data_IF_251190835561
#
_entry.id   IF_251190835561
#
_cell.length_a   1.000
_cell.length_b   1.000
_cell.length_c   1.000
_cell.angle_alpha   90.00
_cell.angle_beta   90.00
_cell.angle_gamma   90.00
#
_symmetry.space_group_name_H-M   'P 1'
#
loop_
_entity.id
_entity.type
_entity.pdbx_description
1 polymer ?
#
# COMPACT_ATOMS: atom_id res chain seq x y z
N UNK A 1 25.28 18.16 9.01
CA UNK A 1 23.86 17.18 8.08
C UNK A 1 23.20 17.77 7.01
N UNK A 2 23.77 18.30 6.26
CA UNK A 2 23.33 18.72 5.16
C UNK A 2 24.33 17.72 3.90
N UNK A 3 25.62 17.74 4.46
CA UNK A 3 26.20 16.76 3.84
C UNK A 3 25.70 15.28 3.43
N UNK A 4 24.95 14.47 4.49
CA UNK A 4 24.61 13.43 4.41
C UNK A 4 23.43 13.08 3.45
N UNK A 5 22.39 14.36 3.69
CA UNK A 5 21.65 13.92 2.37
C UNK A 5 22.09 14.06 0.66
N UNK A 6 22.82 14.91 0.59
CA UNK A 6 23.74 15.12 -0.60
C UNK A 6 24.35 14.42 -0.95
N UNK A 7 24.92 13.89 -0.39
CA UNK A 7 26.17 12.68 -0.64
C UNK A 7 24.99 11.82 -1.14
N UNK A 8 23.67 10.67 -0.25
CA UNK A 8 23.29 9.78 -0.84
C UNK A 8 22.49 10.00 -2.02
N UNK A 9 22.29 11.51 -2.03
CA UNK A 9 21.82 11.81 -3.74
C UNK A 9 22.58 11.44 -4.32
N UNK A 10 23.38 12.05 -4.35
CA UNK A 10 24.78 11.93 -5.46
C UNK A 10 25.13 10.46 -5.49
N UNK A 11 25.35 9.48 -4.54
CA UNK A 11 25.74 8.13 -4.56
C UNK A 11 24.28 7.84 -5.12
N UNK A 12 23.45 7.75 -5.40
CA UNK A 12 22.29 7.03 -5.68
C UNK A 12 21.91 7.59 -7.38
N UNK A 13 22.12 8.89 -7.50
CA UNK A 13 22.55 8.95 -9.14
C UNK A 13 23.94 8.15 -9.91
N UNK A 14 24.91 8.45 -8.90
CA UNK A 14 25.85 7.68 -9.42
C UNK A 14 25.93 5.82 -9.44
N UNK A 15 25.08 4.97 -8.68
CA UNK A 15 24.90 3.47 -8.68
C UNK A 15 24.01 3.79 -9.80
N UNK A 16 22.98 4.31 -10.24
CA UNK A 16 21.57 4.19 -11.09
C UNK A 16 22.35 3.99 -12.36
N UNK A 17 23.52 5.58 -12.73
CA UNK A 17 23.98 5.58 -14.03
C UNK A 17 24.77 4.02 -14.34
N UNK A 18 25.83 3.82 -12.96
CA UNK A 18 27.06 2.58 -13.15
C UNK A 18 26.25 1.63 -13.61
N UNK A 19 25.06 1.06 -13.28
CA UNK A 19 24.32 -0.44 -13.52
C UNK A 19 23.08 -0.15 -13.89
N UNK A 20 23.34 0.30 -15.15
CA UNK A 20 21.42 0.38 -15.73
C UNK A 20 20.76 -1.07 -15.94
N UNK A 21 21.58 -1.86 -16.43
CA UNK A 21 21.32 -3.37 -16.27
C UNK A 21 19.75 -3.07 -15.43
N UNK A 22 20.30 -3.50 -14.51
CA UNK A 22 20.05 -3.79 -13.02
C UNK A 22 18.95 -3.01 -12.61
N UNK A 23 18.65 -1.97 -13.18
CA UNK A 23 18.07 -0.43 -12.49
C UNK A 23 16.65 -0.53 -13.35
N UNK A 24 17.26 -1.47 -14.97
CA UNK A 24 16.39 -1.81 -16.36
C UNK A 24 15.62 -2.85 -15.43
N UNK A 25 16.00 -3.48 -14.92
CA UNK A 25 15.38 -4.75 -14.34
C UNK A 25 14.50 -4.60 -13.48
N UNK A 26 14.57 -3.23 -12.46
CA UNK A 26 13.92 -2.63 -11.49
C UNK A 26 12.45 -2.07 -11.82
N UNK A 27 12.87 -1.49 -13.05
CA UNK A 27 11.57 -0.68 -14.07
C UNK A 27 10.58 -1.77 -14.43
N UNK A 28 11.30 -2.43 -15.04
CA UNK A 28 10.57 -3.57 -15.63
C UNK A 28 9.26 -4.33 -14.44
N UNK A 29 10.53 -4.54 -13.37
CA UNK A 29 9.49 -5.72 -11.89
C UNK A 29 8.88 -4.35 -11.92
N UNK A 30 8.67 -3.41 -11.65
CA UNK A 30 8.22 -2.05 -11.12
C UNK A 30 6.84 -1.99 -11.55
N UNK A 31 7.04 -2.35 -13.46
CA UNK A 31 5.61 -2.17 -14.40
C UNK A 31 4.75 -3.30 -13.92
N UNK A 32 5.62 -4.79 -14.31
CA UNK A 32 4.73 -5.69 -13.67
C UNK A 32 3.92 -5.75 -12.46
N UNK A 33 4.48 -5.67 -11.56
CA UNK A 33 4.28 -5.25 -10.04
C UNK A 33 2.70 -4.50 -9.87
N UNK A 34 2.86 -3.01 -10.63
CA UNK A 34 1.88 -2.27 -10.35
C UNK A 34 0.76 -2.26 -11.67
N UNK A 35 1.20 -3.13 -13.09
CA UNK A 35 -0.19 -3.75 -13.90
C UNK A 35 -0.64 -4.55 -13.15
N UNK A 36 -0.19 -5.42 -12.40
CA UNK A 36 -0.54 -7.05 -11.88
C UNK A 36 -1.73 -6.00 -10.76
N UNK A 37 -1.28 -5.46 -10.14
CA UNK A 37 -1.85 -4.63 -8.71
C UNK A 37 -3.54 -3.98 -9.11
N UNK A 38 -3.17 -3.08 -10.60
CA UNK A 38 -3.97 -2.53 -10.87
C UNK A 38 -5.23 -3.50 -11.44
N UNK A 39 -5.21 -4.63 -12.85
CA UNK A 39 -5.35 -5.68 -12.88
C UNK A 39 -6.51 -5.98 -11.67
N UNK A 40 -5.89 -6.76 -10.68
CA UNK A 40 -6.34 -6.92 -9.75
C UNK A 40 -7.50 -6.05 -9.04
N UNK A 41 -6.99 -5.31 -8.51
CA UNK A 41 -7.88 -4.14 -8.22
C UNK A 41 -8.84 -3.93 -8.91
N UNK A 42 -8.74 -3.61 -10.37
CA UNK A 42 -10.32 -2.93 -11.76
C UNK A 42 -10.99 -4.68 -11.51
N UNK A 43 -10.26 -6.00 -11.83
CA UNK A 43 -11.26 -7.05 -11.65
C UNK A 43 -12.24 -7.68 -10.28
N UNK A 44 -11.48 -7.26 -8.99
CA UNK A 44 -12.52 -7.47 -7.81
C UNK A 44 -13.25 -6.48 -7.65
N UNK A 45 -12.91 -5.13 -7.51
CA UNK A 45 -13.96 -3.65 -7.28
C UNK A 45 -14.65 -4.03 -8.28
N UNK A 46 -14.35 -4.21 -9.98
CA UNK A 46 -15.96 -3.91 -10.69
C UNK A 46 -16.63 -4.89 -10.44
N UNK A 47 -16.21 -6.46 -9.85
CA UNK A 47 -17.20 -7.70 -9.27
C UNK A 47 -18.23 -7.01 -8.46
N UNK A 48 -17.36 -6.50 -7.64
CA UNK A 48 -18.41 -6.20 -6.31
C UNK A 48 -19.10 -5.04 -6.20
N UNK A 49 -18.98 -3.97 -7.16
CA UNK A 49 -19.65 -2.85 -7.88
C UNK A 49 -20.62 -3.11 -8.94
N UNK A 50 -20.57 -4.59 -9.29
CA UNK A 50 -21.48 -4.69 -9.89
C UNK A 50 -22.79 -5.70 -9.01
N UNK A 51 -22.41 -6.16 -7.76
CA UNK A 51 -22.84 -7.01 -7.06
C UNK A 51 -23.27 -6.00 -6.24
N UNK A 52 -23.11 -4.85 -5.74
CA UNK A 52 -23.64 -3.89 -5.32
C UNK A 52 -24.81 -3.19 -5.90
N UNK A 53 -24.58 -3.17 -7.03
CA UNK A 53 -25.49 -2.65 -8.03
C UNK A 53 -26.81 -3.24 -8.11
N UNK A 54 -26.85 -4.40 -7.84
CA UNK A 54 -28.35 -5.50 -7.92
C UNK A 54 -28.97 -5.43 -6.44
N UNK A 55 -28.02 -5.35 -5.40
CA UNK A 55 -28.65 -4.47 -4.24
C UNK A 55 -29.27 -3.04 -3.96
N UNK A 56 -28.45 -2.20 -4.95
CA UNK A 56 -29.30 -0.83 -5.12
C UNK A 56 -30.38 -0.71 -5.55
N UNK A 57 -30.09 -1.63 -6.68
CA UNK A 57 -31.75 -1.49 -7.92
C UNK A 57 -33.19 -2.36 -6.71
N UNK A 58 -31.97 -3.76 -5.93
CA UNK A 58 -33.20 -4.41 -5.63
C UNK A 58 -34.11 -3.31 -4.28
N UNK A 59 -33.23 -2.54 -3.84
CA UNK A 59 -33.71 -1.67 -2.56
C UNK A 59 -34.64 -0.44 -3.26
N UNK A 60 -34.25 -0.04 -4.51
CA UNK A 60 -34.41 1.17 -4.81
C UNK A 60 -36.24 0.97 -5.22
N UNK A 61 -36.38 -0.19 -5.99
CA UNK A 61 -37.72 -1.19 -6.22
C UNK A 61 -39.00 -1.36 -4.73
N UNK A 62 -37.92 -1.57 -3.91
CA UNK A 62 -39.14 -1.05 -2.46
C UNK A 62 -39.59 -0.08 -2.14
N UNK A 63 -40.63 -0.13 -2.10
CA UNK A 63 -41.14 1.57 -1.34
C UNK A 63 -41.16 1.58 0.69
N UNK A 64 -39.95 2.32 0.63
CA UNK A 64 -39.63 2.56 1.86
C UNK A 64 -40.18 3.55 2.85
N UNK A 65 -41.30 4.00 1.84
CA UNK A 65 -42.07 4.82 2.62
C UNK A 65 -42.60 4.86 4.15
N UNK A 66 -42.86 5.88 5.35
CA UNK A 66 -43.71 5.15 6.42
C UNK A 66 -44.76 4.86 6.71
N UNK A 67 -45.57 5.37 5.18
CA UNK A 67 -46.93 4.74 4.83
C UNK A 67 -46.76 3.37 4.63
N UNK A 68 -45.94 2.95 3.87
CA UNK A 68 -45.60 1.68 3.11
C UNK A 68 -45.14 0.56 4.45
N UNK A 69 -44.17 0.98 5.45
CA UNK A 69 -43.09 0.19 6.09
C UNK A 69 -44.48 0.14 7.22
N UNK A 70 -45.11 1.10 7.60
CA UNK A 70 -46.24 0.98 9.01
C UNK A 70 -46.91 0.08 8.54
N UNK A 71 -48.06 0.31 7.14
CA UNK A 71 -48.80 -0.72 6.38
C UNK A 71 -48.22 -2.73 6.51
N UNK A 72 -46.90 -2.69 6.41
CA UNK A 72 -46.11 -4.09 5.90
C UNK A 72 -46.07 -4.72 7.59
N UNK A 73 -45.86 -3.70 8.92
CA UNK A 73 -45.92 -4.11 9.79
C UNK A 73 -47.38 -4.13 10.65
N UNK A 74 -47.90 -3.83 10.17
CA UNK A 74 -49.05 -4.33 10.84
C UNK A 74 -49.60 -5.22 10.38
N UNK A 75 -49.72 -5.54 8.81
CA UNK A 75 -50.33 -6.93 8.46
C UNK A 75 -49.32 -8.07 8.23
N UNK A 76 -47.73 -7.79 9.46
CA UNK A 76 -46.83 -8.98 9.55
C UNK A 76 -46.02 -9.43 8.05
N UNK A 77 -46.30 -8.02 6.88
CA UNK A 77 -45.11 -8.58 5.85
C UNK A 77 -43.85 -8.09 5.95
N UNK A 78 -43.25 -8.55 5.12
CA UNK A 78 -41.81 -8.15 4.91
C UNK A 78 -40.98 -6.69 4.50
N UNK A 79 -40.87 -6.06 5.40
CA UNK A 79 -40.82 -5.06 5.03
C UNK A 79 -39.80 -4.39 3.86
N UNK A 80 -38.76 -5.48 3.90
CA UNK A 80 -37.85 -5.61 2.35
C UNK A 80 -38.35 -6.65 1.17
N UNK A 81 -39.64 -6.68 1.00
CA UNK A 81 -39.91 -7.41 -0.12
C UNK A 81 -39.87 -8.70 -0.40
N UNK A 82 -40.27 -9.25 -0.81
CA UNK A 82 -39.93 -10.88 -1.14
C UNK A 82 -38.91 -11.89 -0.96
N UNK A 83 -37.91 -10.86 -1.18
CA UNK A 83 -36.44 -12.06 -0.86
C UNK A 83 -35.61 -11.01 -0.09
N UNK A 84 -35.85 -10.68 1.76
CA UNK A 84 -34.82 -10.14 2.00
C UNK A 84 -33.45 -11.16 2.14
N UNK A 85 -33.31 -11.77 2.14
CA UNK A 85 -31.90 -12.63 1.95
C UNK A 85 -31.02 -12.41 0.25
N UNK A 86 -31.87 -12.05 -0.04
CA UNK A 86 -30.98 -11.34 -1.41
C UNK A 86 -29.75 -10.19 -1.34
N UNK A 87 -30.17 -9.32 -0.22
CA UNK A 87 -29.04 -8.15 0.40
C UNK A 87 -28.00 -9.23 1.20
N UNK A 88 -28.59 -10.07 2.71
CA UNK A 88 -27.13 -10.66 3.11
C UNK A 88 -26.55 -11.87 2.06
N UNK A 89 -26.72 -12.19 1.08
CA UNK A 89 -26.41 -13.30 0.28
C UNK A 89 -25.46 -12.66 -0.52
N UNK A 90 -25.58 -11.62 -1.30
CA UNK A 90 -24.48 -10.55 -1.79
C UNK A 90 -23.80 -9.55 -1.54
N UNK A 91 -24.22 -9.14 0.14
CA UNK A 91 -23.00 -8.65 0.75
C UNK A 91 -21.81 -9.87 1.03
N UNK A 92 -22.31 -11.00 1.18
CA UNK A 92 -21.44 -12.13 1.58
C UNK A 92 -20.32 -12.47 0.20
N UNK A 93 -20.91 -12.60 -0.56
CA UNK A 93 -20.34 -11.99 -2.48
C UNK A 93 -18.85 -11.28 -2.04
N UNK A 94 -19.95 -9.94 -2.21
CA UNK A 94 -18.86 -8.39 -1.90
C UNK A 94 -18.10 -8.66 -1.13
N UNK A 95 -18.03 -9.33 0.15
CA UNK A 95 -16.72 -9.60 0.75
C UNK A 95 -15.65 -11.04 0.95
N UNK A 96 -16.88 -11.94 0.11
CA UNK A 96 -16.02 -12.81 -0.63
C UNK A 96 -14.27 -11.93 -2.16
N UNK A 97 -15.04 -11.53 -2.67
CA UNK A 97 -14.51 -10.74 -3.55
C UNK A 97 -13.16 -9.63 -2.65
N UNK A 98 -13.69 -8.87 -1.74
CA UNK A 98 -12.45 -8.64 -1.04
C UNK A 98 -11.34 -9.00 -0.25
N UNK A 99 -12.18 -10.30 0.39
CA UNK A 99 -10.84 -11.48 0.76
C UNK A 99 -10.45 -11.65 -0.37
N UNK A 100 -10.55 -12.20 -1.47
CA UNK A 100 -9.71 -12.90 -2.46
C UNK A 100 -8.91 -11.54 -3.15
N UNK A 101 -9.43 -10.50 -3.09
CA UNK A 101 -8.50 -8.88 -3.98
C UNK A 101 -7.71 -8.97 -2.64
N UNK A 102 -7.69 -8.95 -1.20
CA UNK A 102 -6.66 -8.76 -0.21
C UNK A 102 -5.56 -9.61 -0.23
N UNK A 103 -5.98 -11.28 -0.51
CA UNK A 103 -4.84 -12.38 -0.59
C UNK A 103 -4.05 -12.20 -1.76
N UNK A 104 -4.99 -11.78 -2.74
CA UNK A 104 -3.89 -12.05 -4.11
C UNK A 104 -3.07 -10.49 -4.04
N UNK A 105 -3.43 -9.37 -3.57
CA UNK A 105 -2.47 -8.53 -3.53
C UNK A 105 -1.42 -8.83 -2.59
N UNK A 106 -1.94 -9.77 -1.59
CA UNK A 106 -0.44 -9.63 -0.27
C UNK A 106 0.44 -10.62 -1.48
N UNK A 107 -0.34 -11.47 -1.81
CA UNK A 107 0.89 -12.91 -3.06
C UNK A 107 1.75 -11.59 -4.05
N UNK A 108 0.72 -11.14 -4.63
CA UNK A 108 1.79 -10.22 -5.48
C UNK A 108 2.98 -9.21 -5.08
N UNK A 109 2.50 -8.36 -3.91
CA UNK A 109 2.92 -7.84 -2.59
C UNK A 109 4.80 -8.42 -2.36
N UNK A 110 4.35 -9.86 -2.03
CA UNK A 110 5.53 -10.20 -1.36
C UNK A 110 5.76 -10.88 -2.51
N UNK A 111 5.92 -11.39 -3.52
CA UNK A 111 6.52 -11.68 -4.94
C UNK A 111 7.40 -11.10 -4.84
N UNK A 112 6.64 -9.60 -5.71
CA UNK A 112 7.09 -8.82 -6.60
C UNK A 112 7.96 -7.81 -5.35
N UNK A 113 7.44 -7.25 -4.53
CA UNK A 113 8.46 -6.64 -3.46
C UNK A 113 9.43 -7.49 -2.53
N UNK A 114 9.35 -8.25 -2.79
CA UNK A 114 10.76 -8.91 -2.19
C UNK A 114 11.64 -8.78 -3.05
N UNK A 115 11.47 -9.01 -3.98
CA UNK A 115 12.31 -9.33 -5.70
C UNK A 115 13.00 -7.70 -5.81
N UNK A 116 11.91 -6.73 -6.20
CA UNK A 116 12.40 -5.36 -5.64
C UNK A 116 13.76 -5.15 -4.67
N UNK A 117 13.05 -4.83 -3.71
CA UNK A 117 14.03 -5.10 -2.56
C UNK A 117 15.31 -5.88 -2.59
N UNK A 118 15.22 -6.99 -2.69
CA UNK A 118 16.78 -8.24 -2.93
C UNK A 118 17.54 -7.61 -4.28
N UNK A 119 16.91 -7.30 -5.55
CA UNK A 119 17.32 -6.34 -6.87
C UNK A 119 18.03 -5.22 -6.31
N UNK A 120 17.54 -4.40 -5.33
CA UNK A 120 17.76 -2.84 -4.92
C UNK A 120 19.24 -3.18 -4.27
N UNK A 121 19.02 -4.48 -2.87
CA UNK A 121 19.87 -4.56 -2.08
C UNK A 121 21.43 -5.37 -2.57
N UNK A 122 20.98 -6.38 -4.03
CA UNK A 122 21.80 -6.40 -5.00
C UNK A 122 22.75 -5.15 -5.63
N UNK A 123 21.85 -4.24 -6.26
CA UNK A 123 22.65 -2.98 -6.72
C UNK A 123 23.37 -2.05 -5.78
N UNK A 124 23.24 -2.30 -4.60
CA UNK A 124 23.69 -1.44 -3.27
C UNK A 124 25.18 -1.98 -3.05
N UNK A 125 25.25 -3.54 -2.83
CA UNK A 125 26.20 -4.55 -2.15
C UNK A 125 26.99 -5.61 -2.64
N UNK A 126 26.38 -5.91 -4.12
CA UNK A 126 26.74 -6.30 -4.73
C UNK A 126 26.81 -8.46 -4.36
N UNK A 127 25.31 -8.59 -3.96
CA UNK A 127 25.54 -10.34 -3.30
C UNK A 127 25.29 -11.08 -3.99
N UNK A 128 26.18 -12.12 -3.97
CA UNK A 128 25.47 -13.57 -4.19
C UNK A 128 24.17 -14.52 -4.59
N UNK A 129 24.02 -15.28 -5.16
CA UNK A 129 22.52 -15.65 -5.11
C UNK A 129 21.72 -16.33 -3.67
N UNK A 130 23.16 -16.67 -2.92
CA UNK A 130 22.77 -17.42 -1.39
C UNK A 130 21.78 -16.09 -0.89
N UNK A 131 22.72 -15.10 -0.56
CA UNK A 131 22.86 -14.04 0.47
C UNK A 131 21.13 -13.39 -0.58
N UNK A 132 21.05 -12.93 -1.62
CA UNK A 132 19.51 -12.92 -2.44
C UNK A 132 18.36 -13.74 -2.27
N UNK A 133 18.37 -14.52 -1.88
CA UNK A 133 17.39 -15.85 -1.48
C UNK A 133 17.09 -15.36 -0.20
N UNK A 134 18.28 -15.54 0.82
CA UNK A 134 17.78 -15.15 2.31
C UNK A 134 17.50 -14.06 2.49
N UNK A 135 17.08 -12.62 1.58
CA UNK A 135 16.78 -11.68 1.34
C UNK A 135 15.32 -11.54 1.48
N UNK A 136 15.32 -12.61 0.11
CA UNK A 136 13.80 -12.59 0.06
C UNK A 136 12.55 -13.32 1.33
N UNK A 137 13.37 -14.32 1.76
CA UNK A 137 12.90 -14.95 3.11
C UNK A 137 12.52 -13.98 4.04
N UNK A 138 13.46 -13.39 4.61
CA UNK A 138 13.70 -12.21 5.40
C UNK A 138 12.40 -10.82 5.15
N UNK A 139 12.54 -10.80 4.09
CA UNK A 139 11.17 -9.94 3.51
C UNK A 139 10.37 -9.88 3.68
N UNK A 140 9.93 -11.63 3.39
CA UNK A 140 8.41 -11.99 3.43
C UNK A 140 7.84 -12.13 4.62
N UNK A 141 8.71 -12.89 5.46
CA UNK A 141 8.31 -12.36 7.28
C UNK A 141 8.19 -11.44 7.59
N UNK A 142 9.18 -10.22 7.07
CA UNK A 142 9.01 -8.99 7.84
C UNK A 142 7.46 -8.46 7.67
N UNK A 143 7.26 -8.25 5.89
CA UNK A 143 6.65 -8.00 5.70
C UNK A 143 4.89 -8.58 5.82
N UNK A 144 4.86 -9.86 6.19
CA UNK A 144 3.73 -10.50 6.51
C UNK A 144 3.23 -9.86 8.49
N UNK A 145 4.80 -9.67 8.31
CA UNK A 145 4.24 -9.31 10.47
C UNK A 145 3.43 -7.99 10.16
N UNK A 146 4.23 -7.36 9.66
CA UNK A 146 4.07 -5.59 9.63
C UNK A 146 2.11 -5.35 8.80
N UNK A 147 2.35 -6.42 8.10
CA UNK A 147 1.02 -6.16 7.21
C UNK A 147 -0.15 -7.04 7.93
N UNK A 148 -0.01 -7.69 8.80
CA UNK A 148 -0.88 -8.29 9.61
C UNK A 148 -1.02 -7.29 10.56
N UNK A 149 -0.37 -6.83 11.09
CA UNK A 149 -0.73 -5.80 12.18
C UNK A 149 -1.58 -4.20 11.62
N UNK A 150 -1.38 -3.99 10.19
CA UNK A 150 -1.53 -2.77 9.50
C UNK A 150 -3.19 -3.79 9.34
N UNK A 151 -3.41 -4.84 8.87
CA UNK A 151 -4.64 -5.52 8.72
C UNK A 151 -5.78 -5.32 10.16
N UNK A 152 -4.95 -5.65 11.10
CA UNK A 152 -5.52 -5.60 12.43
C UNK A 152 -6.17 -3.88 12.81
N UNK A 153 -5.61 -3.43 12.61
CA UNK A 153 -5.97 -2.10 12.79
C UNK A 153 -6.64 -1.38 11.69
N UNK A 154 -6.76 -1.55 10.57
CA UNK A 154 -7.53 -1.52 9.66
C UNK A 154 -8.84 -2.25 9.98
N UNK A 155 -9.15 -3.60 9.99
CA UNK A 155 -9.99 -4.03 10.51
C UNK A 155 -10.74 -3.55 11.73
N UNK A 156 -10.10 -3.03 13.00
CA UNK A 156 -10.79 -2.34 14.11
C UNK A 156 -11.08 -0.99 13.81
N UNK A 157 -10.35 0.13 12.93
CA UNK A 157 -11.21 0.58 12.60
C UNK A 157 -12.47 0.98 11.64
N UNK A 158 -12.36 -0.08 10.97
CA UNK A 158 -14.04 -0.57 9.90
C UNK A 158 -14.82 -1.16 10.87
N UNK A 159 -14.22 -1.56 12.28
CA UNK A 159 -15.96 -2.40 13.00
C UNK A 159 -16.48 -1.01 13.67
N UNK A 160 -15.15 -0.26 14.09
CA UNK A 160 -15.60 1.02 14.80
C UNK A 160 -16.62 1.74 14.03
N UNK A 161 -16.33 1.65 12.37
CA UNK A 161 -17.18 2.87 11.99
C UNK A 161 -18.60 2.47 11.43
N UNK A 162 -18.24 0.84 11.67
CA UNK A 162 -20.03 -0.04 11.35
C UNK A 162 -20.46 -0.14 12.70
N UNK A 163 -19.87 -0.57 13.86
CA UNK A 163 -20.77 -0.71 14.67
C UNK A 163 -20.95 1.02 15.32
N UNK A 164 -20.79 1.86 14.98
CA UNK A 164 -21.13 3.57 15.69
C UNK A 164 -22.04 4.32 14.59
N UNK A 165 -22.46 2.83 13.89
CA UNK A 165 -23.99 3.89 13.36
C UNK A 165 -25.00 4.40 14.49
N UNK A 166 -24.76 4.38 16.02
CA UNK A 166 -25.64 4.64 16.46
C UNK A 166 -24.42 5.74 17.78
N UNK A 167 -25.02 6.97 17.21
CA UNK A 167 -24.52 8.44 17.72
C UNK A 167 -23.38 9.14 16.84
N UNK A 168 -23.56 9.79 16.28
CA UNK A 168 -22.80 11.57 15.86
C UNK A 168 -21.72 11.12 16.77
N UNK A 169 -20.37 10.85 16.07
CA UNK A 169 -19.29 11.55 16.20
C UNK A 169 -18.26 10.84 15.21
N UNK A 170 -17.75 11.76 14.56
CA UNK A 170 -16.46 11.27 13.65
C UNK A 170 -15.19 11.60 14.92
N UNK A 171 -15.22 11.18 15.89
CA UNK A 171 -14.34 11.46 17.22
C UNK A 171 -12.95 10.58 16.82
N UNK A 172 -12.35 11.31 17.11
CA UNK A 172 -10.49 11.20 17.40
C UNK A 172 -10.04 10.21 16.95
N UNK A 173 -10.84 8.64 17.20
CA UNK A 173 -10.73 7.68 17.73
C UNK A 173 -9.97 6.74 16.19
N UNK A 174 -10.68 7.50 15.22
CA UNK A 174 -10.78 7.04 13.78
C UNK A 174 -9.11 7.36 13.20
N UNK A 175 -9.35 8.71 13.66
CA UNK A 175 -7.42 9.03 13.23
C UNK A 175 -6.25 8.58 13.87
N UNK A 176 -6.07 8.28 14.92
CA UNK A 176 -5.33 7.19 16.09
C UNK A 176 -4.82 6.29 15.20
N UNK A 177 -6.21 5.35 14.43
CA UNK A 177 -5.32 4.33 13.80
C UNK A 177 -5.18 4.61 12.47
N UNK A 178 -5.17 5.47 11.97
CA UNK A 178 -4.76 6.11 10.59
C UNK A 178 -3.20 6.37 10.96
N UNK A 179 -2.49 7.26 12.24
CA UNK A 179 -1.50 7.62 12.54
C UNK A 179 -0.67 6.48 12.77
N UNK A 180 -1.38 5.44 13.86
CA UNK A 180 -0.23 4.08 14.03
C UNK A 180 -0.02 3.58 12.56
N UNK A 181 -1.53 3.87 11.79
CA UNK A 181 -1.01 2.99 10.69
C UNK A 181 0.34 3.05 9.49
N UNK A 182 0.43 4.71 9.68
CA UNK A 182 1.38 5.27 9.18
C UNK A 182 2.88 5.14 9.73
N UNK A 183 2.91 4.70 11.30
CA UNK A 183 4.07 4.46 11.72
C UNK A 183 4.16 3.51 11.79
N UNK A 184 3.49 2.09 11.59
CA UNK A 184 4.09 1.30 11.40
C UNK A 184 4.75 0.50 9.70
N UNK A 185 3.88 1.57 9.02
CA UNK A 185 4.30 1.78 7.31
C UNK A 185 6.04 2.27 7.09
N UNK A 186 5.84 3.55 8.18
CA UNK A 186 7.56 4.20 8.54
C UNK A 186 8.27 2.82 8.83
N UNK A 187 7.99 2.39 10.00
CA UNK A 187 8.65 1.32 10.92
C UNK A 187 9.04 -0.24 9.90
N UNK A 188 7.96 -0.40 8.93
CA UNK A 188 8.72 -1.43 7.76
C UNK A 188 9.30 -0.93 7.16
N UNK A 189 9.35 0.34 6.23
CA UNK A 189 10.19 0.69 5.18
C UNK A 189 11.71 0.53 5.72
N UNK A 190 11.70 1.40 6.65
CA UNK A 190 13.07 1.28 7.78
C UNK A 190 13.77 -0.02 8.08
N UNK A 191 12.87 -1.16 8.29
CA UNK A 191 13.21 -2.65 8.59
C UNK A 191 13.86 -2.97 7.27
N UNK A 192 13.24 -3.21 6.14
CA UNK A 192 13.37 -3.53 4.61
C UNK A 192 15.10 -2.98 4.32
N UNK A 193 14.91 -1.69 4.70
CA UNK A 193 16.17 -0.89 4.48
C UNK A 193 17.70 -1.85 5.13
N UNK A 194 17.07 -2.36 6.23
CA UNK A 194 18.18 -3.29 7.11
C UNK A 194 18.54 -4.59 7.49
N UNK A 195 17.61 -5.12 6.27
CA UNK A 195 17.65 -6.63 6.01
C UNK A 195 18.81 -7.19 5.92
N UNK A 196 19.47 -6.45 5.25
CA UNK A 196 20.80 -6.98 4.56
C UNK A 196 22.27 -6.53 5.83
N UNK A 197 21.84 -6.00 6.35
CA UNK A 197 22.93 -5.46 7.25
C UNK A 197 22.63 -6.31 9.15
N UNK A 198 22.07 -6.42 9.47
CA UNK A 198 21.81 -6.88 10.43
C UNK A 198 21.02 -8.52 10.61
N UNK A 199 21.26 -9.21 11.85
CA UNK A 199 20.54 -10.49 12.05
C UNK A 199 18.68 -10.34 12.49
N UNK A 200 18.55 -11.27 11.58
CA UNK A 200 16.74 -10.95 11.85
C UNK A 200 16.24 -10.66 12.81
N UNK A 201 16.77 -11.50 14.02
CA UNK A 201 16.53 -11.03 15.47
C UNK A 201 16.07 -9.44 15.97
N UNK A 202 17.40 -8.83 15.16
CA UNK A 202 17.83 -7.97 15.69
C UNK A 202 17.25 -6.54 14.78
N UNK A 203 16.63 -6.61 14.09
CA UNK A 203 16.23 -6.00 12.95
C UNK A 203 15.16 -4.63 13.49
N UNK A 204 13.77 -5.59 14.02
CA UNK A 204 13.20 -4.71 14.07
C UNK A 204 13.40 -3.95 15.47
N UNK A 205 14.28 -3.96 16.11
CA UNK A 205 15.12 -3.72 17.47
C UNK A 205 15.73 -2.34 17.23
N UNK A 206 16.27 -2.55 16.29
CA UNK A 206 17.42 -1.64 15.14
C UNK A 206 16.82 -0.54 14.79
N UNK A 207 15.59 -1.08 13.97
CA UNK A 207 14.56 -0.30 13.08
C UNK A 207 13.86 1.03 13.86
N UNK A 208 13.26 0.71 14.98
CA UNK A 208 12.75 0.82 16.60
C UNK A 208 13.94 2.39 16.75
N UNK A 209 15.10 1.68 17.18
CA UNK A 209 16.23 2.88 17.78
C UNK A 209 16.46 3.83 16.76
N UNK A 210 16.84 3.54 15.06
CA UNK A 210 17.24 4.31 14.29
C UNK A 210 15.83 5.49 13.93
N UNK A 211 14.51 4.80 13.74
CA UNK A 211 13.49 5.44 13.74
C UNK A 211 13.21 6.33 14.75
N UNK A 212 13.63 5.97 16.09
CA UNK A 212 13.05 6.98 17.32
C UNK A 212 14.29 7.64 17.36
N UNK A 213 15.88 7.61 17.14
CA UNK A 213 16.86 8.36 17.82
C UNK A 213 17.07 9.42 16.39
N UNK A 214 17.23 9.26 15.18
CA UNK A 214 17.05 9.67 14.15
C UNK A 214 16.20 9.86 13.60
N UNK A 215 14.86 9.97 13.74
CA UNK A 215 13.67 10.45 13.04
C UNK A 215 13.68 11.34 12.64
N UNK A 216 14.03 12.87 12.99
CA UNK A 216 14.22 13.80 11.80
C UNK A 216 14.86 13.66 10.60
N UNK A 217 15.80 12.82 10.12
CA UNK A 217 17.02 12.80 9.11
C UNK A 217 15.98 11.61 8.20
N UNK A 218 15.41 10.52 8.82
CA UNK A 218 14.27 9.38 7.90
C UNK A 218 13.47 10.25 7.42
N UNK A 219 12.69 10.97 8.59
CA UNK A 219 11.39 11.75 8.03
C UNK A 219 11.47 12.72 7.01
N UNK A 220 12.58 13.25 6.87
CA UNK A 220 12.88 14.20 5.98
C UNK A 220 13.44 13.06 5.04
N UNK A 221 13.68 12.43 4.48
CA UNK A 221 14.27 11.67 3.14
C UNK A 221 12.69 11.33 2.59
N UNK A 222 11.72 11.04 3.82
CA UNK A 222 10.20 10.57 3.27
C UNK A 222 9.45 11.82 2.71
N UNK A 223 9.67 12.96 3.53
CA UNK A 223 9.11 13.91 3.22
C UNK A 223 9.69 14.40 1.49
N UNK A 224 11.20 14.33 1.00
CA UNK A 224 11.65 14.46 -0.09
C UNK A 224 10.90 13.90 -0.76
N UNK A 225 10.63 12.38 -0.86
CA UNK A 225 10.44 11.44 -1.57
C UNK A 225 8.75 11.49 -2.05
N UNK A 226 7.88 12.02 -0.99
CA UNK A 226 6.61 12.30 -1.01
C UNK A 226 6.25 13.58 -1.88
N UNK A 227 7.01 14.51 -1.82
CA UNK A 227 7.16 15.52 -2.42
C UNK A 227 7.40 15.32 -4.14
N UNK A 228 8.09 14.62 -4.10
CA UNK A 228 8.58 14.33 -5.67
C UNK A 228 7.60 13.10 -6.36
N UNK A 229 6.93 12.66 -5.49
CA UNK A 229 5.99 11.41 -6.18
C UNK A 229 4.78 12.34 -6.76
N UNK A 230 4.34 13.30 -5.13
CA UNK A 230 3.12 14.94 -5.48
C UNK A 230 3.66 15.00 -6.94
N UNK A 231 4.58 15.60 -6.97
CA UNK A 231 5.12 16.91 -8.12
C UNK A 231 4.56 15.93 -9.47
N UNK A 232 5.54 14.70 -9.46
CA UNK A 232 5.04 13.31 -10.60
C UNK A 232 3.76 13.31 -10.62
N UNK A 233 2.62 12.96 -9.65
CA UNK A 233 1.18 12.74 -10.05
C UNK A 233 0.51 14.16 -10.58
N UNK A 234 0.83 15.09 -10.00
CA UNK A 234 0.02 15.99 -10.90
C UNK A 234 0.53 16.60 -11.64
N UNK A 235 2.13 15.93 -12.42
CA UNK A 235 2.45 16.54 -13.58
C UNK A 235 2.18 15.02 -15.04
N UNK A 236 1.64 14.00 -14.36
CA UNK A 236 0.95 13.02 -14.78
C UNK A 236 -0.55 13.47 -15.05
N UNK A 237 -1.21 14.26 -14.36
CA UNK A 237 -2.59 14.66 -14.20
C UNK A 237 -2.65 15.65 -15.24
N UNK A 238 -2.01 16.91 -15.11
CA UNK A 238 -1.55 17.90 -15.78
C UNK A 238 -1.48 17.47 -17.41
N UNK A 239 -0.97 16.13 -17.85
CA UNK A 239 -0.34 15.84 -19.25
C UNK A 239 -1.48 14.58 -19.48
N UNK A 240 -2.27 13.98 -18.78
CA UNK A 240 -3.52 13.07 -19.50
C UNK A 240 -4.28 14.12 -20.50
N UNK A 241 -4.62 14.95 -20.33
CA UNK A 241 -5.42 15.51 -21.00
C UNK A 241 -4.53 16.16 -22.71
N UNK A 242 -3.76 16.36 -22.48
CA UNK A 242 -2.80 17.10 -23.43
C UNK A 242 -2.31 16.33 -24.59
N UNK A 243 -1.22 14.90 -24.30
CA UNK A 243 -1.06 14.08 -25.19
C UNK A 243 -0.63 12.72 -24.93
N UNK A 244 -0.58 12.02 -25.57
CA UNK A 244 -0.20 10.48 -24.94
C UNK A 244 1.13 10.05 -24.66
N UNK A 245 1.85 10.79 -25.55
CA UNK A 245 3.13 10.44 -25.65
C UNK A 245 4.02 11.69 -24.71
N UNK A 246 3.61 12.49 -23.86
CA UNK A 246 4.38 13.10 -22.66
C UNK A 246 3.64 12.53 -21.92
N UNK A 247 2.13 11.90 -21.69
CA UNK A 247 1.82 11.08 -20.33
C UNK A 247 2.84 9.34 -20.03
N UNK A 248 2.74 8.89 -21.23
CA UNK A 248 4.05 8.00 -21.65
C UNK A 248 5.22 8.31 -20.71
N UNK A 249 6.02 8.91 -21.12
CA UNK A 249 6.86 10.00 -20.45
C UNK A 249 6.92 10.35 -18.77
N UNK A 250 5.72 11.11 -18.48
CA UNK A 250 5.39 11.11 -17.33
C UNK A 250 5.39 9.79 -16.10
N UNK A 251 4.64 8.76 -16.88
CA UNK A 251 4.20 7.61 -16.34
C UNK A 251 5.51 6.83 -16.16
N UNK A 252 6.48 6.68 -17.68
CA UNK A 252 7.65 6.50 -16.59
C UNK A 252 8.75 7.27 -16.03
N UNK A 253 8.47 8.34 -16.15
CA UNK A 253 9.30 9.35 -14.80
C UNK A 253 8.99 8.97 -13.20
N UNK A 254 7.51 8.71 -13.68
CA UNK A 254 7.25 8.47 -12.39
C UNK A 254 7.50 7.01 -11.30
N UNK A 255 7.60 6.25 -12.21
CA UNK A 255 8.14 4.52 -12.13
C UNK A 255 9.34 4.87 -11.89
N UNK A 256 10.22 5.67 -12.25
CA UNK A 256 11.60 5.66 -12.16
C UNK A 256 12.18 6.31 -10.96
N UNK A 257 11.48 7.39 -10.21
CA UNK A 257 11.21 7.92 -9.26
C UNK A 257 10.70 6.87 -8.03
N UNK A 258 9.71 6.25 -7.74
CA UNK A 258 9.69 5.08 -7.15
C UNK A 258 10.73 4.00 -6.82
N UNK A 259 11.74 3.55 -7.80
CA UNK A 259 12.72 3.47 -7.80
C UNK A 259 14.25 3.69 -7.06
N UNK A 260 14.13 5.05 -7.55
CA UNK A 260 15.03 5.92 -7.05
C UNK A 260 15.19 6.31 -5.87
N UNK A 261 14.04 6.76 -5.09
CA UNK A 261 13.33 6.93 -3.87
C UNK A 261 13.53 5.81 -3.02
N UNK A 262 13.74 4.51 -2.87
CA UNK A 262 13.60 3.55 -2.71
C UNK A 262 15.34 2.84 -2.77
N UNK A 263 16.14 3.19 -3.43
CA UNK A 263 17.48 3.06 -3.40
C UNK A 263 18.19 4.45 -2.38
N UNK A 264 17.54 5.53 -2.62
CA UNK A 264 17.90 7.06 -2.11
C UNK A 264 18.14 6.41 -0.26
N UNK A 265 16.63 6.01 -0.11
CA UNK A 265 16.21 5.25 1.57
C UNK A 265 17.49 4.80 2.24
N UNK A 266 17.67 3.70 1.47
CA UNK A 266 18.58 2.43 1.37
C UNK A 266 19.89 3.26 1.79
N UNK A 267 20.45 3.53 0.90
CA UNK A 267 21.90 4.73 1.12
C UNK A 267 21.81 5.47 2.33
N UNK A 268 20.60 6.26 2.90
CA UNK A 268 20.60 7.17 4.17
C UNK A 268 20.25 6.31 5.25
N UNK A 269 19.91 5.61 5.31
CA UNK A 269 19.41 4.40 6.42
C UNK A 269 21.07 3.53 6.22
N UNK A 270 21.32 3.41 5.39
CA UNK A 270 22.95 3.02 5.45
C UNK A 270 24.29 3.52 6.22
N UNK A 271 24.00 4.96 5.79
CA UNK A 271 24.77 6.14 6.28
C UNK A 271 24.47 6.69 8.22
N UNK A 272 23.38 6.09 8.51
CA UNK A 272 22.89 6.63 9.76
C UNK A 272 23.50 5.89 10.84
N UNK A 273 24.87 4.88 10.80
CA UNK A 273 25.90 4.21 11.20
C UNK A 273 25.05 3.52 12.18
N UNK A 274 24.80 2.10 12.14
CA UNK A 274 23.94 1.22 13.11
C UNK A 274 25.41 0.67 14.18
#
# INVERSE_FOLDING_TARGET
MSNLITTSLKQSFKLVKKHKRIVLGLLILQIIFLSLMIGLQMHYQMKAFEVAEVVMEYLDQQDLSDIEVAKNIVTGSNILGDDPLMIYRNYRKIAGFMVRLSIYSLVVYLVFGSLNWALTDQLIYGKNKKRFLAYIGKFCLLAMGFLALIFLLAYSSLKGVIGGLILETLTSGNFVYLILGLALLYFMFISFALISRIKFKEILRKALMLGAKKAHIILLVYLINLVIIVLLVRLVHFLSTKSIFLLSLALLLLLFSIVWTRIFLVLVVDKLKI
#
